data_IF_436765208750
#
_entry.id   IF_436765208750
#
_cell.length_a   1.000
_cell.length_b   1.000
_cell.length_c   1.000
_cell.angle_alpha   90.00
_cell.angle_beta   90.00
_cell.angle_gamma   90.00
#
_symmetry.space_group_name_H-M   'P 1'
#
loop_
_entity.id
_entity.type
_entity.pdbx_description
1 polymer ?
#
# COMPACT_ATOMS: atom_id res chain seq x y z
N UNK A 1 45.34 40.07 10.67
CA UNK A 1 45.86 38.78 10.21
C UNK A 1 45.90 37.56 10.89
N UNK A 2 46.08 37.07 12.16
CA UNK A 2 45.83 35.47 12.47
C UNK A 2 44.51 35.61 13.25
N UNK A 3 43.68 36.72 13.51
CA UNK A 3 42.22 36.22 13.86
C UNK A 3 41.47 36.01 12.85
N UNK A 4 41.68 36.61 11.42
CA UNK A 4 41.24 36.51 10.48
C UNK A 4 41.39 35.17 9.98
N UNK A 5 42.47 34.78 9.33
CA UNK A 5 42.75 33.31 8.89
C UNK A 5 41.75 32.38 10.07
N UNK A 6 42.22 32.82 11.51
CA UNK A 6 41.85 30.87 12.14
C UNK A 6 40.09 31.15 12.22
N UNK A 7 39.16 32.81 12.33
CA UNK A 7 38.10 32.59 12.20
C UNK A 7 37.30 32.13 10.39
N UNK A 8 38.24 32.30 9.70
CA UNK A 8 38.26 31.88 8.02
C UNK A 8 37.92 29.95 7.99
N UNK A 9 38.79 29.96 8.71
CA UNK A 9 39.26 28.37 9.22
C UNK A 9 38.29 27.94 9.51
N UNK A 10 37.53 27.95 10.43
CA UNK A 10 36.34 27.87 11.24
C UNK A 10 34.63 28.31 10.77
N UNK A 11 35.22 29.12 9.70
CA UNK A 11 34.40 29.01 8.64
C UNK A 11 34.02 27.98 7.43
N UNK A 12 35.01 27.65 7.16
CA UNK A 12 35.43 26.68 6.58
C UNK A 12 34.72 25.26 6.59
N UNK A 13 35.29 25.06 7.94
CA UNK A 13 34.76 23.96 8.58
C UNK A 13 33.31 23.73 9.29
N UNK A 14 32.68 24.89 9.55
CA UNK A 14 31.33 24.71 9.74
C UNK A 14 30.53 24.51 8.20
N UNK A 15 31.04 24.91 6.97
CA UNK A 15 30.53 24.70 6.18
C UNK A 15 30.55 23.29 5.27
N UNK A 16 31.79 22.81 5.92
CA UNK A 16 32.22 21.11 5.75
C UNK A 16 31.14 20.51 5.69
N UNK A 17 31.19 20.62 7.42
CA UNK A 17 29.89 20.01 8.47
C UNK A 17 28.50 19.91 7.89
N UNK A 18 28.07 21.13 7.46
CA UNK A 18 26.93 22.04 6.94
C UNK A 18 26.16 20.63 5.57
N UNK A 19 27.29 21.22 4.57
CA UNK A 19 27.37 19.80 3.25
C UNK A 19 27.57 18.55 3.24
N UNK A 20 28.18 18.28 4.24
CA UNK A 20 27.78 16.95 4.62
C UNK A 20 26.92 16.59 5.63
N UNK A 21 26.13 17.22 6.95
CA UNK A 21 24.95 17.00 6.99
C UNK A 21 23.76 17.19 5.56
N UNK A 22 23.80 18.07 4.95
CA UNK A 22 22.90 18.21 3.90
C UNK A 22 23.05 16.67 2.91
N UNK A 23 23.88 16.04 2.12
CA UNK A 23 24.23 15.13 1.78
C UNK A 23 23.79 14.09 2.34
N UNK A 24 23.68 13.93 3.69
CA UNK A 24 22.98 13.02 4.55
C UNK A 24 21.30 12.60 4.08
N UNK A 25 21.00 13.91 4.44
CA UNK A 25 19.34 14.40 4.46
C UNK A 25 19.28 13.65 3.16
N UNK A 26 19.84 14.50 1.90
CA UNK A 26 19.55 14.13 1.08
C UNK A 26 19.39 12.51 0.36
N UNK A 27 19.97 11.74 1.21
CA UNK A 27 20.81 9.96 0.94
C UNK A 27 19.48 9.70 1.36
N UNK A 28 19.02 10.15 3.10
CA UNK A 28 17.89 9.45 3.25
C UNK A 28 16.38 9.76 2.93
N UNK A 29 16.26 10.96 2.25
CA UNK A 29 14.88 10.54 1.35
C UNK A 29 14.96 10.11 -0.20
N UNK A 30 16.20 10.19 -0.51
CA UNK A 30 16.12 9.14 -1.84
C UNK A 30 15.87 7.84 -1.70
N UNK A 31 16.06 7.11 -0.11
CA UNK A 31 15.79 5.95 0.15
C UNK A 31 14.39 6.11 0.70
N UNK A 32 14.16 6.64 0.90
CA UNK A 32 12.70 7.19 1.74
C UNK A 32 11.37 6.86 0.46
N UNK A 33 12.23 7.61 -0.28
CA UNK A 33 11.39 7.62 -2.03
C UNK A 33 11.54 6.27 -2.38
N UNK A 34 12.58 5.58 -2.69
CA UNK A 34 12.77 4.55 -3.08
C UNK A 34 11.91 3.39 -2.37
N UNK A 35 11.95 3.37 -1.10
CA UNK A 35 11.20 2.42 -0.62
C UNK A 35 9.50 2.69 -0.42
N UNK A 36 9.14 3.79 -0.63
CA UNK A 36 7.84 4.48 -0.80
C UNK A 36 7.17 3.82 -2.22
N UNK A 37 7.82 3.90 -3.55
CA UNK A 37 7.83 3.17 -4.45
C UNK A 37 7.87 1.65 -4.92
N UNK A 38 8.40 1.10 -4.15
CA UNK A 38 8.90 -0.51 -3.79
C UNK A 38 7.53 -0.95 -2.97
N UNK A 39 6.87 -0.16 -1.59
CA UNK A 39 5.71 -0.06 -0.75
C UNK A 39 4.31 -0.49 -2.20
N UNK A 40 4.48 1.05 -2.69
CA UNK A 40 3.28 1.60 -3.98
C UNK A 40 2.96 -0.17 -4.67
N UNK A 41 4.30 -0.34 -5.62
CA UNK A 41 4.46 -1.54 -6.01
C UNK A 41 3.78 -2.73 -5.91
N UNK A 42 3.73 -3.01 -4.37
CA UNK A 42 3.46 -4.28 -3.75
C UNK A 42 2.11 -4.33 -3.67
N UNK A 43 1.45 -3.21 -2.93
CA UNK A 43 -0.06 -2.95 -2.51
C UNK A 43 -0.64 -2.53 -4.45
N UNK A 44 -0.13 -2.37 -5.18
CA UNK A 44 -1.07 -2.31 -6.78
C UNK A 44 -1.22 -3.76 -6.97
N UNK A 45 0.04 -4.30 -7.05
CA UNK A 45 0.61 -5.80 -7.49
C UNK A 45 -0.99 -5.93 -6.55
N UNK A 46 -0.87 -6.56 -5.09
CA UNK A 46 -1.66 -7.25 -4.31
C UNK A 46 -2.80 -6.73 -4.08
N UNK A 47 -3.57 -5.19 -4.97
CA UNK A 47 -5.35 -5.17 -5.29
C UNK A 47 -5.45 -5.80 -6.47
N UNK A 48 -4.29 -5.35 -7.23
CA UNK A 48 -4.67 -6.24 -8.39
C UNK A 48 -5.00 -7.98 -9.05
N UNK A 49 -4.79 -8.57 -7.89
CA UNK A 49 -5.16 -10.15 -7.35
C UNK A 49 -6.26 -10.19 -7.27
N UNK A 50 -6.81 -10.91 -8.79
CA UNK A 50 -8.12 -11.95 -8.26
C UNK A 50 -8.43 -12.73 -7.63
N UNK A 51 -9.69 -12.90 -6.98
CA UNK A 51 -9.85 -14.18 -5.81
C UNK A 51 -11.09 -15.26 -6.96
N UNK A 52 -11.64 -16.08 -6.81
CA UNK A 52 -12.64 -16.88 -7.24
C UNK A 52 -13.44 -17.02 -5.81
N UNK A 53 -14.78 -17.48 -6.11
CA UNK A 53 -15.57 -17.66 -5.04
C UNK A 53 -15.42 -18.34 -4.26
N UNK A 54 -14.76 -19.72 -4.37
CA UNK A 54 -14.38 -20.82 -3.66
C UNK A 54 -13.19 -19.71 -2.56
N UNK A 55 -12.19 -19.39 -3.02
CA UNK A 55 -11.45 -18.46 -2.37
C UNK A 55 -12.00 -17.52 -1.86
N UNK A 56 -12.93 -16.56 -2.18
CA UNK A 56 -13.43 -15.09 -1.70
C UNK A 56 -14.28 -15.99 -0.62
N UNK A 57 -15.02 -17.31 -0.53
CA UNK A 57 -15.50 -17.73 0.48
C UNK A 57 -15.08 -18.36 2.08
N UNK A 58 -13.63 -18.82 1.16
CA UNK A 58 -12.77 -19.24 2.53
C UNK A 58 -11.91 -18.20 2.86
N UNK A 59 -12.02 -16.92 2.44
CA UNK A 59 -11.33 -15.75 2.91
C UNK A 59 -12.59 -14.94 4.03
N UNK A 60 -13.56 -15.10 3.66
CA UNK A 60 -14.56 -14.44 4.49
C UNK A 60 -15.69 -15.64 5.33
N UNK A 61 -14.50 -16.58 6.06
CA UNK A 61 -15.42 -17.36 6.49
C UNK A 61 -16.82 -18.32 6.38
N UNK A 62 -17.14 -18.13 5.53
CA UNK A 62 -18.63 -18.22 4.91
C UNK A 62 -19.03 -19.64 3.99
N UNK A 63 -19.56 -20.19 3.60
CA UNK A 63 -19.71 -20.97 2.73
C UNK A 63 -19.77 -20.85 1.61
N UNK A 64 -19.47 -21.18 0.19
CA UNK A 64 -19.47 -20.97 -1.06
C UNK A 64 -20.63 -20.46 -1.93
N UNK A 65 -22.23 -21.40 -1.37
CA UNK A 65 -23.79 -20.93 -1.60
C UNK A 65 -24.33 -19.56 -1.27
N UNK A 66 -23.53 -19.24 0.23
CA UNK A 66 -24.22 -17.59 0.72
C UNK A 66 -23.08 -16.93 0.29
N UNK A 67 -22.37 -16.75 -1.16
CA UNK A 67 -21.49 -15.92 -1.62
C UNK A 67 -22.99 -15.85 -3.10
N UNK A 68 -23.43 -16.94 -3.19
CA UNK A 68 -24.57 -17.14 -4.79
C UNK A 68 -25.29 -16.64 -4.21
N UNK A 69 -25.90 -16.92 -3.20
CA UNK A 69 -27.44 -15.99 -2.40
C UNK A 69 -27.13 -14.63 -2.56
N UNK A 70 -26.26 -14.27 -1.93
CA UNK A 70 -25.80 -12.70 -2.02
C UNK A 70 -25.59 -12.23 -3.29
N UNK A 71 -25.40 -12.88 -4.51
CA UNK A 71 -25.53 -12.63 -5.80
C UNK A 71 -26.96 -12.32 -5.94
N UNK A 72 -27.42 -13.71 -5.96
CA UNK A 72 -29.03 -13.81 -6.43
C UNK A 72 -29.64 -12.52 -6.22
N UNK A 73 -29.38 -12.34 -4.35
CA UNK A 73 -30.26 -11.38 -4.28
C UNK A 73 -29.62 -10.00 -4.50
N UNK A 74 -29.00 -9.58 -5.46
CA UNK A 74 -28.22 -8.27 -5.77
C UNK A 74 -27.34 -7.36 -4.73
N UNK A 75 -27.26 -8.14 -3.89
CA UNK A 75 -26.64 -7.85 -2.61
C UNK A 75 -24.87 -7.69 -3.21
N UNK A 76 -24.39 -8.21 -3.79
CA UNK A 76 -23.59 -7.96 -4.10
C UNK A 76 -23.32 -7.99 -5.82
N UNK A 77 -22.32 -7.41 -6.68
CA UNK A 77 -22.36 -7.16 -7.45
C UNK A 77 -21.02 -7.31 -7.89
N UNK A 78 -20.33 -9.08 -8.38
CA UNK A 78 -19.18 -9.34 -8.89
C UNK A 78 -18.88 -8.49 -10.05
N UNK A 79 -17.37 -8.18 -10.69
CA UNK A 79 -17.15 -8.18 -11.68
C UNK A 79 -16.88 -10.24 -12.05
N UNK A 80 -16.81 -10.20 -13.90
CA UNK A 80 -16.65 -11.08 -13.92
C UNK A 80 -15.78 -11.62 -14.79
N UNK A 81 -15.06 -12.96 -15.14
CA UNK A 81 -14.15 -13.13 -16.30
C UNK A 81 -14.06 -13.42 -17.30
N UNK A 82 -13.51 -13.79 -18.35
CA UNK A 82 -14.01 -14.34 -19.41
C UNK A 82 -14.73 -15.29 -19.72
N UNK A 83 -14.79 -16.00 -18.41
CA UNK A 83 -15.91 -17.43 -18.50
C UNK A 83 -17.26 -16.96 -17.95
N UNK A 84 -17.28 -15.81 -17.65
CA UNK A 84 -18.40 -15.22 -17.33
C UNK A 84 -18.47 -15.34 -15.67
N UNK A 85 -17.40 -16.26 -14.68
CA UNK A 85 -17.31 -16.43 -13.54
C UNK A 85 -17.11 -15.27 -12.58
N UNK A 86 -18.10 -15.13 -11.52
CA UNK A 86 -17.85 -14.32 -10.14
C UNK A 86 -16.44 -14.17 -9.57
N UNK A 87 -15.27 -13.30 -9.85
CA UNK A 87 -14.07 -13.05 -9.81
C UNK A 87 -14.27 -11.19 -8.47
N UNK A 88 -13.22 -11.22 -7.52
CA UNK A 88 -13.12 -10.49 -6.61
C UNK A 88 -11.41 -9.94 -6.57
N UNK A 89 -11.32 -8.88 -6.28
CA UNK A 89 -10.06 -8.40 -5.93
C UNK A 89 -9.79 -7.73 -4.59
N UNK A 90 -8.71 -7.54 -3.77
CA UNK A 90 -8.40 -7.80 -2.70
C UNK A 90 -9.77 -6.55 -2.03
N UNK A 91 -9.62 -5.49 -2.62
CA UNK A 91 -10.86 -3.85 -2.22
C UNK A 91 -11.91 -4.55 -2.37
N UNK A 92 -12.54 -5.49 -2.77
CA UNK A 92 -13.71 -6.14 -2.88
C UNK A 92 -14.23 -7.05 -1.81
N UNK A 93 -13.17 -7.63 -1.36
CA UNK A 93 -13.22 -8.41 -0.38
C UNK A 93 -13.09 -7.94 0.91
N UNK A 94 -12.64 -6.33 0.92
CA UNK A 94 -12.09 -5.76 2.53
C UNK A 94 -13.55 -4.73 2.84
N UNK A 95 -14.26 -4.47 1.09
CA UNK A 95 -15.45 -4.15 1.64
C UNK A 95 -16.12 -4.75 2.10
N UNK A 96 -16.65 -6.19 1.42
CA UNK A 96 -17.39 -7.19 1.92
C UNK A 96 -17.18 -7.61 3.00
N UNK A 97 -16.03 -7.75 3.66
CA UNK A 97 -15.62 -7.96 5.11
C UNK A 97 -16.60 -6.68 6.10
N UNK A 98 -16.09 -5.59 6.08
CA UNK A 98 -17.21 -4.64 6.57
C UNK A 98 -18.31 -4.55 6.48
N UNK A 99 -19.00 -4.47 5.67
CA UNK A 99 -20.46 -4.83 5.26
C UNK A 99 -20.62 -5.89 6.10
N UNK A 100 -20.08 -7.24 6.04
CA UNK A 100 -20.41 -8.30 6.69
C UNK A 100 -20.63 -8.03 8.20
N UNK A 101 -19.72 -7.38 8.93
CA UNK A 101 -19.49 -7.11 10.22
C UNK A 101 -20.89 -5.64 10.58
N UNK A 102 -20.87 -5.06 9.30
CA UNK A 102 -22.26 -4.14 10.01
C UNK A 102 -23.58 -4.87 10.36
N UNK A 103 -23.76 -6.46 9.42
CA UNK A 103 -25.03 -7.12 9.45
C UNK A 103 -25.77 -7.91 10.65
N UNK A 104 -23.81 -8.03 11.44
CA UNK A 104 -24.10 -8.62 12.70
C UNK A 104 -24.36 -7.79 13.77
N UNK A 105 -25.21 -7.00 13.58
CA UNK A 105 -25.85 -6.38 14.86
C UNK A 105 -26.94 -6.68 14.92
#
# INVERSE_FOLDING_TARGET
MVLEILFEADKRALEKLIEGRRHKEQVIDNQIEGCDKKVFRKCTKRSAKRYNMTQTARILGVHRETLYYWIKKGWLKPKRDYRNYPVFTVLDIEELIKWKNTIKC
#
